data_IF_024680392241
#
_entry.id   IF_024680392241
#
_cell.length_a   1.000
_cell.length_b   1.000
_cell.length_c   1.000
_cell.angle_alpha   90.00
_cell.angle_beta   90.00
_cell.angle_gamma   90.00
#
_symmetry.space_group_name_H-M   'P 1'
#
loop_
_entity.id
_entity.type
_entity.pdbx_description
1 polymer ?
#
# COMPACT_ATOMS: atom_id res chain seq x y z
N UNK A 1 9.85 -4.75 -0.25
CA UNK A 1 9.12 -4.22 0.64
C UNK A 1 10.37 -3.35 1.70
N UNK A 2 10.83 -2.04 1.48
CA UNK A 2 11.90 -1.52 2.38
C UNK A 2 11.38 -1.93 3.92
N UNK A 3 12.08 -1.93 5.31
CA UNK A 3 12.63 -2.17 6.28
C UNK A 3 12.21 -0.51 6.95
N UNK A 4 11.37 -0.11 7.31
CA UNK A 4 10.78 0.89 7.54
C UNK A 4 11.83 2.05 8.98
N UNK A 5 12.18 1.01 9.62
CA UNK A 5 13.44 1.19 11.07
C UNK A 5 15.00 1.06 10.29
N UNK A 6 15.16 0.19 9.50
CA UNK A 6 16.74 0.04 8.61
C UNK A 6 16.78 1.24 7.52
N UNK A 7 15.30 1.51 6.68
CA UNK A 7 16.20 1.99 5.62
C UNK A 7 15.18 3.20 5.04
N UNK A 8 14.28 4.12 6.29
CA UNK A 8 13.50 4.75 6.42
C UNK A 8 12.09 4.55 5.64
N UNK A 9 11.66 5.83 5.05
CA UNK A 9 10.31 5.69 4.27
C UNK A 9 10.58 5.79 2.59
N UNK A 10 10.09 5.53 1.66
CA UNK A 10 10.56 5.61 0.08
C UNK A 10 11.62 4.77 -0.18
N UNK A 11 11.83 5.15 -1.22
CA UNK A 11 13.31 4.35 -1.89
C UNK A 11 14.29 5.45 -1.74
N UNK A 12 15.71 4.60 -1.18
CA UNK A 12 16.95 5.02 -1.17
C UNK A 12 17.89 4.24 -2.02
N UNK A 13 18.86 5.15 -2.10
CA UNK A 13 20.08 5.16 -2.75
C UNK A 13 20.45 3.51 -2.56
N UNK A 14 20.68 2.94 -1.44
CA UNK A 14 20.73 1.35 -0.77
C UNK A 14 19.75 0.60 -1.37
N UNK A 15 18.56 0.98 -1.42
CA UNK A 15 17.12 -0.03 -1.90
C UNK A 15 17.11 0.05 -3.28
N UNK A 16 18.05 0.75 -4.09
CA UNK A 16 18.12 0.78 -5.48
C UNK A 16 19.14 0.11 -6.10
N UNK A 17 20.52 0.40 -5.45
CA UNK A 17 21.87 -0.26 -4.89
C UNK A 17 21.13 -2.00 -5.37
N UNK A 18 20.85 -2.43 -4.12
CA UNK A 18 20.65 -3.76 -3.89
C UNK A 18 19.88 -4.58 -4.97
N UNK A 19 19.04 -3.56 -5.89
CA UNK A 19 18.08 -4.04 -6.98
C UNK A 19 19.28 -4.21 -8.42
N UNK A 20 19.56 -2.92 -8.51
CA UNK A 20 20.91 -2.91 -9.55
C UNK A 20 21.77 -4.33 -9.90
N UNK A 21 21.95 -4.51 -8.03
CA UNK A 21 23.01 -5.54 -8.09
C UNK A 21 22.58 -7.08 -9.27
N UNK A 22 21.07 -7.02 -8.95
CA UNK A 22 19.86 -8.16 -9.30
C UNK A 22 19.88 -7.83 -11.25
N UNK A 23 20.67 -7.25 -11.53
CA UNK A 23 20.68 -7.10 -12.78
C UNK A 23 19.17 -6.55 -13.60
N UNK A 24 18.56 -5.65 -12.78
CA UNK A 24 17.12 -5.25 -13.03
C UNK A 24 17.69 -4.51 -14.20
N UNK A 25 16.68 -4.33 -15.25
CA UNK A 25 16.28 -3.00 -16.23
C UNK A 25 15.24 -1.81 -16.32
N UNK A 26 14.51 -2.18 -15.32
CA UNK A 26 13.19 -0.81 -15.12
C UNK A 26 13.08 -1.50 -13.24
N UNK A 27 12.96 -0.63 -12.55
CA UNK A 27 12.14 -0.38 -11.14
C UNK A 27 11.21 0.69 -11.78
N UNK A 28 10.19 -0.20 -10.87
CA UNK A 28 8.58 0.47 -10.42
C UNK A 28 8.68 0.86 -9.05
N UNK A 29 8.34 1.90 -8.53
CA UNK A 29 8.48 2.84 -7.23
C UNK A 29 6.32 2.84 -7.44
N UNK A 30 6.09 2.36 -6.39
CA UNK A 30 4.59 2.10 -5.64
C UNK A 30 4.14 2.72 -4.60
N UNK A 31 3.30 3.92 -4.59
CA UNK A 31 3.14 4.52 -3.68
C UNK A 31 4.13 5.27 -2.63
N UNK A 32 5.43 5.47 -3.74
CA UNK A 32 6.27 6.55 -2.97
C UNK A 32 7.03 7.11 -4.78
N UNK A 33 7.98 8.13 -4.76
CA UNK A 33 8.80 7.96 -5.33
C UNK A 33 8.35 9.39 -6.13
N UNK A 34 7.41 10.02 -5.91
CA UNK A 34 7.27 11.77 -6.70
C UNK A 34 8.21 12.75 -6.01
N UNK A 35 9.15 12.21 -5.11
CA UNK A 35 9.71 13.21 -4.05
C UNK A 35 11.32 12.90 -4.01
N UNK A 36 11.34 11.57 -4.30
CA UNK A 36 12.68 10.73 -4.35
C UNK A 36 13.60 10.82 -5.66
N UNK A 37 14.23 12.53 -5.17
CA UNK A 37 15.35 12.79 -6.61
C UNK A 37 16.85 12.33 -6.36
N UNK A 38 16.98 12.08 -4.98
CA UNK A 38 18.29 11.67 -5.19
C UNK A 38 18.57 9.71 -5.62
N UNK A 39 17.60 9.29 -5.14
CA UNK A 39 17.54 7.55 -5.45
C UNK A 39 16.85 8.06 -7.21
N UNK A 40 15.73 8.43 -7.41
CA UNK A 40 16.31 8.46 -9.03
C UNK A 40 17.19 9.00 -9.65
N UNK A 41 17.50 10.00 -9.60
CA UNK A 41 18.98 10.20 -10.32
C UNK A 41 20.27 9.49 -9.99
N UNK A 42 20.43 8.78 -9.17
CA UNK A 42 20.97 7.81 -8.81
C UNK A 42 21.23 6.61 -9.67
N UNK A 43 19.41 5.09 -10.30
CA UNK A 43 19.07 4.99 -11.05
C UNK A 43 19.62 5.35 -11.98
N UNK A 44 19.46 6.84 -12.65
CA UNK A 44 19.73 7.33 -14.02
C UNK A 44 21.00 7.05 -14.62
N UNK A 45 21.91 7.11 -13.46
CA UNK A 45 23.20 7.52 -13.76
C UNK A 45 23.74 6.18 -13.98
N UNK A 46 23.16 5.16 -13.17
CA UNK A 46 23.34 3.17 -13.69
C UNK A 46 22.86 3.29 -14.93
N UNK A 47 21.67 4.35 -15.91
CA UNK A 47 21.09 3.72 -16.74
C UNK A 47 19.90 2.66 -16.70
N UNK A 48 19.10 2.79 -15.27
CA UNK A 48 18.40 1.94 -14.88
C UNK A 48 16.97 3.11 -14.96
N UNK A 49 15.97 2.60 -15.56
CA UNK A 49 14.89 3.05 -15.83
C UNK A 49 13.83 3.09 -14.79
N UNK A 50 13.55 4.15 -14.24
CA UNK A 50 12.74 4.18 -13.08
C UNK A 50 10.98 5.07 -13.97
N UNK A 51 10.10 4.00 -13.38
CA UNK A 51 8.56 4.17 -13.52
C UNK A 51 8.06 4.36 -12.26
N UNK A 52 7.51 5.63 -12.03
CA UNK A 52 6.73 5.48 -10.26
C UNK A 52 5.21 5.74 -10.70
N UNK A 53 4.55 5.03 -9.86
CA UNK A 53 3.16 5.00 -9.39
C UNK A 53 3.00 5.66 -8.60
N UNK A 54 2.42 6.35 -7.99
CA UNK A 54 2.16 7.47 -6.69
C UNK A 54 1.27 8.19 -7.15
N UNK A 55 1.00 8.52 -5.80
CA UNK A 55 -0.62 9.45 -5.61
C UNK A 55 -0.31 11.11 -4.58
N UNK A 56 1.27 10.66 -4.01
CA UNK A 56 1.56 11.83 -2.53
C UNK A 56 1.59 13.01 -3.56
N UNK A 57 1.35 14.30 -2.79
CA UNK A 57 1.60 15.48 -3.76
C UNK A 57 2.80 15.62 -4.20
N UNK A 58 3.10 16.50 -5.21
CA UNK A 58 4.12 16.59 -6.13
C UNK A 58 4.73 18.25 -5.79
N UNK A 59 5.83 18.32 -5.93
CA UNK A 59 6.57 19.80 -6.32
C UNK A 59 6.48 19.84 -7.83
N UNK A 60 6.93 21.46 -8.12
CA UNK A 60 6.64 21.58 -9.75
C UNK A 60 7.41 21.40 -10.76
N UNK A 61 8.96 20.75 -9.60
CA UNK A 61 9.81 19.91 -10.28
C UNK A 61 9.78 18.39 -9.74
N UNK A 62 9.71 18.09 -11.08
CA UNK A 62 9.63 16.30 -10.72
C UNK A 62 11.05 16.02 -10.81
N UNK A 63 11.20 14.39 -10.13
CA UNK A 63 12.34 13.84 -10.26
C UNK A 63 12.55 13.23 -12.01
N UNK A 64 13.97 12.78 -11.79
CA UNK A 64 14.12 12.40 -13.38
C UNK A 64 13.99 10.91 -13.86
N UNK A 65 12.53 10.50 -13.27
CA UNK A 65 12.58 9.24 -13.94
C UNK A 65 11.94 9.19 -15.21
N UNK A 66 11.94 7.85 -15.88
CA UNK A 66 11.46 7.33 -17.28
C UNK A 66 10.19 7.78 -17.11
N UNK A 67 9.24 7.93 -16.28
CA UNK A 67 7.83 8.24 -15.81
C UNK A 67 7.44 8.25 -14.79
N UNK A 68 6.49 9.50 -14.71
CA UNK A 68 6.10 9.89 -12.92
C UNK A 68 4.23 9.80 -13.28
N UNK A 69 3.59 8.90 -13.22
CA UNK A 69 2.23 8.83 -13.20
C UNK A 69 1.79 9.02 -11.63
N UNK A 70 1.40 10.08 -11.77
CA UNK A 70 0.90 10.03 -10.20
C UNK A 70 -0.15 11.54 -11.07
N UNK A 71 -1.70 11.46 -10.41
CA UNK A 71 -2.70 12.45 -10.72
C UNK A 71 -2.49 13.72 -9.70
N UNK A 72 -1.68 13.63 -8.81
CA UNK A 72 -1.78 14.99 -7.99
C UNK A 72 -0.31 15.73 -8.34
N UNK A 73 -0.18 15.68 -9.42
CA UNK A 73 0.80 16.37 -10.56
C UNK A 73 0.30 17.69 -10.48
N UNK A 74 1.45 18.79 -10.58
CA UNK A 74 0.63 20.19 -10.82
C UNK A 74 -0.13 20.54 -12.16
N UNK A 75 0.93 19.79 -13.35
CA UNK A 75 0.44 19.57 -14.58
C UNK A 75 -0.78 17.99 -15.02
N UNK A 76 -1.48 17.91 -14.38
CA UNK A 76 -2.25 16.54 -14.20
C UNK A 76 -3.98 17.42 -14.49
N UNK A 77 -4.51 16.61 -15.46
CA UNK A 77 -5.86 17.42 -15.71
C UNK A 77 -6.83 16.06 -16.32
N UNK A 78 -6.72 14.79 -15.14
CA UNK A 78 -7.28 13.60 -15.62
C UNK A 78 -8.66 13.37 -14.70
N UNK A 79 -8.70 14.80 -13.23
CA UNK A 79 -9.03 14.58 -12.38
C UNK A 79 -9.80 13.74 -11.59
N UNK A 80 -8.21 12.88 -11.07
CA UNK A 80 -8.37 11.60 -10.69
C UNK A 80 -7.38 11.23 -9.09
N UNK A 81 -7.32 13.02 -8.90
CA UNK A 81 -6.55 12.84 -7.42
C UNK A 81 -7.17 12.16 -6.36
N UNK A 82 -8.11 12.04 -6.34
CA UNK A 82 -8.88 10.81 -5.20
C UNK A 82 -8.19 9.32 -5.25
N UNK A 83 -7.65 9.45 -6.14
CA UNK A 83 -6.81 7.31 -6.29
C UNK A 83 -5.74 7.60 -5.33
N UNK A 84 -5.47 6.64 -4.64
CA UNK A 84 -4.96 5.85 -4.02
C UNK A 84 -3.56 5.40 -4.72
N UNK A 85 -2.97 5.29 -4.76
CA UNK A 85 -1.66 3.93 -5.22
C UNK A 85 -1.85 2.75 -6.30
N UNK A 86 -2.89 2.26 -5.24
CA UNK A 86 -3.52 1.05 -5.81
C UNK A 86 -3.99 1.42 -6.75
N UNK A 87 -5.19 2.18 -7.16
CA UNK A 87 -5.57 2.97 -8.41
C UNK A 87 -5.22 3.55 -9.08
N UNK A 88 -4.19 4.07 -8.56
CA UNK A 88 -3.09 4.61 -9.89
C UNK A 88 -2.03 3.27 -10.79
N UNK A 89 -1.97 2.21 -9.95
CA UNK A 89 -1.40 0.89 -10.40
C UNK A 89 -2.02 0.18 -11.24
N UNK A 90 -3.80 0.06 -10.77
CA UNK A 90 -4.74 -0.49 -11.31
C UNK A 90 -4.89 0.42 -12.86
N UNK A 91 -4.71 1.90 -12.85
CA UNK A 91 -5.37 2.33 -14.22
C UNK A 91 -3.89 2.25 -15.36
N UNK A 92 -2.88 2.58 -14.98
CA UNK A 92 -1.62 2.24 -15.20
C UNK A 92 -1.75 0.43 -16.49
N UNK A 93 -1.85 -0.47 -15.55
CA UNK A 93 -2.09 -1.88 -15.49
C UNK A 93 -3.69 -1.97 -16.69
N UNK A 94 -4.36 -1.05 -16.84
CA UNK A 94 -5.31 -1.18 -17.29
C UNK A 94 -5.42 -0.67 -18.91
N UNK A 95 -4.49 0.92 -19.02
CA UNK A 95 -3.42 1.34 -19.86
C UNK A 95 -2.54 0.23 -20.46
N UNK A 96 -1.86 -0.25 -20.08
CA UNK A 96 -0.76 -1.37 -20.60
C UNK A 96 -1.40 -2.42 -21.20
N UNK A 97 -2.40 -2.82 -20.73
CA UNK A 97 -3.49 -4.21 -21.17
C UNK A 97 -3.84 -3.72 -22.54
N UNK A 98 -4.43 -2.24 -22.99
CA UNK A 98 -5.03 -1.79 -23.62
C UNK A 98 -3.79 -1.41 -24.64
N UNK A 99 -2.98 -1.32 -24.82
CA UNK A 99 -1.73 -1.11 -25.68
C UNK A 99 -1.15 -2.29 -26.11
N UNK A 100 -0.98 -3.07 -25.13
CA UNK A 100 -0.35 -4.51 -25.64
C UNK A 100 -1.50 -4.96 -26.25
N UNK A 101 -2.58 -5.49 -26.20
CA UNK A 101 -3.65 -5.69 -27.37
C UNK A 101 -3.81 -5.14 -28.51
N UNK A 102 -3.95 -3.79 -28.28
CA UNK A 102 -3.50 -2.70 -30.10
C UNK A 102 -2.26 -3.30 -30.78
N UNK A 103 -1.30 -3.99 -29.75
CA UNK A 103 0.06 -4.58 -31.01
C UNK A 103 -0.70 -6.08 -30.97
N UNK A 104 -1.64 -6.28 -30.63
CA UNK A 104 -1.37 -7.82 -30.73
C UNK A 104 -0.41 -9.01 -30.07
N UNK A 105 -0.09 -8.21 -29.02
CA UNK A 105 1.19 -8.44 -28.01
C UNK A 105 0.80 -9.99 -27.62
N UNK A 106 -0.08 -9.83 -26.87
CA UNK A 106 -0.73 -11.61 -25.80
C UNK A 106 -0.78 -12.47 -27.29
N UNK A 107 -1.64 -12.40 -28.75
CA UNK A 107 -1.61 -13.74 -29.57
C UNK A 107 -0.13 -14.07 -29.98
N UNK A 108 1.16 -12.75 -30.21
CA UNK A 108 2.61 -12.72 -30.82
C UNK A 108 2.74 -13.88 -29.73
N UNK A 109 2.90 -13.42 -28.56
CA UNK A 109 3.36 -13.98 -27.35
C UNK A 109 2.97 -15.32 -26.67
N UNK A 110 1.69 -15.76 -27.22
CA UNK A 110 1.17 -17.26 -26.61
C UNK A 110 1.02 -17.18 -25.43
N UNK A 111 0.44 -16.11 -25.12
CA UNK A 111 -0.16 -15.60 -23.29
C UNK A 111 -1.38 -14.91 -23.22
N UNK A 112 -1.97 -15.82 -22.16
CA UNK A 112 -3.11 -14.90 -21.67
C UNK A 112 -3.35 -13.45 -21.29
N UNK A 113 -4.23 -13.03 -21.79
CA UNK A 113 -4.46 -11.56 -22.11
C UNK A 113 -4.98 -11.65 -20.03
N UNK A 114 -4.51 -11.05 -19.01
CA UNK A 114 -4.66 -10.90 -17.93
C UNK A 114 -6.25 -10.26 -17.34
N UNK A 115 -7.61 -10.96 -16.58
CA UNK A 115 -8.49 -10.40 -16.45
C UNK A 115 -8.20 -9.82 -15.15
N UNK A 116 -8.03 -8.30 -15.59
CA UNK A 116 -7.57 -7.07 -14.55
C UNK A 116 -8.89 -6.95 -13.12
N UNK A 117 -10.08 -7.31 -14.12
CA UNK A 117 -10.72 -7.05 -12.47
C UNK A 117 -11.22 -8.22 -11.49
N UNK A 118 -10.62 -9.20 -11.81
CA UNK A 118 -9.94 -10.54 -10.72
C UNK A 118 -8.85 -9.62 -9.49
N UNK A 119 -8.74 -8.08 -9.83
CA UNK A 119 -7.88 -7.80 -9.21
C UNK A 119 -8.22 -6.48 -8.31
N UNK A 120 -9.38 -6.41 -8.69
CA UNK A 120 -10.36 -5.15 -7.95
C UNK A 120 -10.58 -5.28 -6.13
N UNK A 121 -10.40 -6.80 -5.48
CA UNK A 121 -10.41 -6.84 -4.63
C UNK A 121 -9.40 -6.37 -3.60
N UNK A 122 -7.99 -6.47 -4.67
CA UNK A 122 -6.66 -5.64 -3.95
C UNK A 122 -6.71 -4.34 -3.85
N UNK A 123 -7.48 -3.84 -5.32
CA UNK A 123 -7.69 -2.18 -5.68
C UNK A 123 -8.09 -1.82 -4.38
N UNK A 124 -9.65 -2.52 -4.14
CA UNK A 124 -10.52 -2.38 -3.36
C UNK A 124 -9.82 -1.83 -1.63
N UNK A 125 -9.44 -3.45 -0.88
CA UNK A 125 -8.11 -3.10 -0.25
C UNK A 125 -7.50 -1.76 -0.11
N UNK A 126 -6.78 -1.61 -0.79
CA UNK A 126 -5.95 -0.27 -1.24
C UNK A 126 -6.56 0.91 -1.01
N UNK A 127 -7.59 0.94 -1.67
CA UNK A 127 -8.36 2.66 -1.76
C UNK A 127 -9.12 2.24 -0.43
N UNK A 128 -9.57 1.70 0.19
CA UNK A 128 -10.14 1.77 1.74
C UNK A 128 -9.16 2.25 2.57
N UNK A 129 -8.33 1.44 2.92
CA UNK A 129 -7.18 1.21 3.60
C UNK A 129 -6.44 2.45 3.34
N UNK A 130 -5.96 3.26 2.71
CA UNK A 130 -5.56 4.70 2.32
C UNK A 130 -6.48 6.10 2.79
N UNK A 131 -7.64 5.50 3.37
CA UNK A 131 -8.79 6.40 3.72
C UNK A 131 -8.60 7.33 2.47
N UNK A 132 -8.83 7.37 1.32
CA UNK A 132 -9.22 8.42 0.07
C UNK A 132 -10.85 8.34 0.20
N UNK A 133 -11.46 9.44 -0.61
CA UNK A 133 -12.36 9.63 -0.76
C UNK A 133 -13.35 8.31 -1.80
N UNK A 134 -14.29 8.03 -1.25
CA UNK A 134 -15.00 6.99 -1.91
C UNK A 134 -16.04 7.51 -3.15
N UNK A 135 -15.57 8.41 -4.17
CA UNK A 135 -16.49 9.21 -5.05
C UNK A 135 -16.25 8.70 -6.58
N UNK A 136 -16.33 8.81 -7.44
CA UNK A 136 -16.16 8.35 -8.91
C UNK A 136 -15.84 7.31 -8.91
N UNK A 137 -14.41 6.55 -9.47
CA UNK A 137 -13.97 5.88 -9.76
C UNK A 137 -13.67 5.10 -8.47
N UNK A 138 -13.11 5.31 -7.66
CA UNK A 138 -13.31 4.23 -5.90
C UNK A 138 -14.19 4.19 -5.84
N UNK A 139 -14.91 4.63 -5.76
CA UNK A 139 -16.49 4.37 -5.48
C UNK A 139 -17.01 2.69 -6.44
N UNK A 140 -16.77 3.36 -7.84
CA UNK A 140 -16.81 2.09 -8.65
C UNK A 140 -15.88 0.88 -8.44
N UNK A 141 -15.14 1.07 -7.75
CA UNK A 141 -14.04 0.21 -7.80
C UNK A 141 -14.31 -0.87 -7.00
N UNK A 142 -14.55 -0.10 -5.26
CA UNK A 142 -15.07 -0.15 -4.10
C UNK A 142 -16.12 -1.41 -4.06
N UNK A 143 -17.08 -0.98 -4.80
CA UNK A 143 -18.47 -1.55 -4.83
C UNK A 143 -18.44 -2.98 -5.44
N UNK A 144 -17.40 -2.93 -7.06
CA UNK A 144 -17.05 -4.10 -7.38
C UNK A 144 -15.83 -4.98 -6.34
N UNK A 145 -15.04 -4.66 -6.08
CA UNK A 145 -14.15 -5.45 -5.37
C UNK A 145 -14.80 -6.26 -4.12
N UNK A 146 -15.48 -5.83 -3.68
CA UNK A 146 -16.74 -6.13 -2.60
C UNK A 146 -17.43 -7.04 -2.66
N UNK A 147 -17.82 -7.57 -4.34
CA UNK A 147 -18.40 -8.76 -4.60
C UNK A 147 -17.21 -9.90 -4.84
N UNK A 148 -16.07 -9.30 -5.63
CA UNK A 148 -15.22 -10.23 -5.72
C UNK A 148 -14.07 -10.52 -4.45
N UNK A 149 -13.99 -9.97 -3.32
CA UNK A 149 -13.81 -10.24 -2.12
C UNK A 149 -15.10 -11.29 -1.44
N UNK A 150 -16.11 -10.99 -1.56
CA UNK A 150 -16.87 -12.06 -1.36
C UNK A 150 -17.03 -13.56 -2.09
N UNK A 151 -16.50 -13.27 -2.97
CA UNK A 151 -16.27 -14.60 -3.88
C UNK A 151 -15.00 -15.28 -3.31
N UNK A 152 -14.26 -14.97 -2.12
CA UNK A 152 -13.45 -15.46 -1.65
C UNK A 152 -11.95 -16.09 -2.40
N UNK A 153 -11.35 -15.55 -3.80
CA UNK A 153 -10.83 -15.88 -5.24
C UNK A 153 -9.32 -15.78 -4.62
N UNK A 154 -8.88 -14.58 -3.92
CA UNK A 154 -7.83 -14.48 -3.19
C UNK A 154 -7.38 -15.11 -1.38
N UNK A 155 -6.43 -16.05 -1.65
CA UNK A 155 -6.58 -16.98 -0.77
C UNK A 155 -6.26 -16.44 0.77
N UNK A 156 -5.24 -15.59 0.77
CA UNK A 156 -4.63 -14.53 1.92
C UNK A 156 -5.92 -14.05 2.32
N UNK A 157 -6.77 -12.78 1.24
CA UNK A 157 -7.94 -12.11 1.83
C UNK A 157 -8.93 -13.14 2.45
N UNK A 158 -9.42 -14.29 1.81
CA UNK A 158 -10.12 -15.44 2.19
C UNK A 158 -9.38 -15.66 4.10
N UNK A 159 -8.68 -16.18 4.14
CA UNK A 159 -8.01 -16.41 5.60
C UNK A 159 -7.85 -15.26 6.11
N UNK A 160 -7.55 -14.23 5.93
CA UNK A 160 -7.86 -13.10 6.65
C UNK A 160 -9.15 -12.60 7.56
N UNK A 161 -10.27 -13.18 6.33
CA UNK A 161 -12.14 -12.97 6.92
C UNK A 161 -11.99 -14.20 7.64
N UNK A 162 -12.10 -15.49 7.35
CA UNK A 162 -11.90 -16.16 8.25
C UNK A 162 -11.22 -16.11 9.92
N UNK A 163 -10.12 -15.69 9.97
CA UNK A 163 -9.53 -15.29 11.11
C UNK A 163 -10.14 -14.15 11.94
N UNK A 164 -10.63 -13.21 11.04
CA UNK A 164 -11.80 -12.18 11.03
C UNK A 164 -13.46 -12.56 11.88
N UNK A 165 -13.59 -13.76 11.27
CA UNK A 165 -14.47 -14.59 11.93
C UNK A 165 -15.76 -14.04 11.26
N UNK A 166 -15.58 -13.51 9.59
CA UNK A 166 -16.14 -12.39 9.04
C UNK A 166 -17.54 -13.83 8.15
N UNK A 167 -18.58 -14.03 9.27
CA UNK A 167 -19.58 -15.34 8.38
C UNK A 167 -20.01 -14.11 7.12
N UNK A 168 -20.47 -12.70 7.28
CA UNK A 168 -21.62 -11.88 6.22
C UNK A 168 -20.54 -11.33 5.15
N UNK A 169 -21.82 -10.73 4.61
CA UNK A 169 -21.06 -10.12 3.12
C UNK A 169 -19.84 -9.27 3.51
N UNK A 170 -18.72 -9.19 2.98
CA UNK A 170 -17.73 -7.66 3.42
C UNK A 170 -18.12 -6.87 3.18
N UNK A 171 -17.95 -5.41 4.04
CA UNK A 171 -18.26 -4.18 3.89
C UNK A 171 -17.01 -3.26 4.00
N UNK A 172 -16.96 -1.87 3.57
CA UNK A 172 -15.95 -0.98 3.54
C UNK A 172 -15.58 -1.07 5.11
N UNK A 173 -16.29 -1.30 6.26
CA UNK A 173 -15.94 -1.78 7.64
C UNK A 173 -15.64 -2.33 7.98
N UNK A 174 -15.20 -3.76 7.59
CA UNK A 174 -14.65 -4.91 7.54
C UNK A 174 -13.11 -4.90 6.89
N UNK A 175 -13.22 -3.94 5.84
CA UNK A 175 -11.66 -3.72 5.29
C UNK A 175 -11.00 -2.72 6.03
N UNK A 176 -11.53 -1.48 6.13
CA UNK A 176 -11.15 -0.69 7.06
C UNK A 176 -10.36 -0.93 8.22
N UNK A 177 -11.42 -1.54 8.73
CA UNK A 177 -11.22 -1.98 10.45
C UNK A 177 -10.83 -3.07 10.92
N UNK A 178 -10.75 -4.66 10.33
CA UNK A 178 -10.55 -5.50 10.65
C UNK A 178 -9.70 -6.13 9.45
N UNK A 179 -9.55 -6.06 8.50
CA UNK A 179 -8.10 -6.47 7.13
C UNK A 179 -7.23 -5.90 7.29
N UNK A 180 -7.36 -4.57 6.88
CA UNK A 180 -6.37 -3.50 6.58
C UNK A 180 -5.99 -2.92 7.88
N UNK A 181 -5.75 -3.22 9.43
CA UNK A 181 -4.49 -2.82 10.10
C UNK A 181 -4.04 -3.99 10.44
N UNK A 182 -4.83 -5.62 10.23
CA UNK A 182 -3.72 -6.78 10.30
C UNK A 182 -2.79 -6.59 9.61
N UNK A 183 -2.85 -6.15 8.41
CA UNK A 183 -1.91 -6.46 7.02
C UNK A 183 -0.91 -5.60 7.44
N UNK A 184 -1.29 -3.80 7.97
CA UNK A 184 -0.53 -2.76 8.49
C UNK A 184 0.32 -3.23 9.17
N UNK A 185 -0.08 -4.05 10.42
CA UNK A 185 0.37 -4.08 11.77
C UNK A 185 2.04 -5.00 12.07
N UNK A 186 2.03 -5.74 10.40
CA UNK A 186 3.48 -6.50 10.04
C UNK A 186 4.33 -5.09 9.66
N UNK A 187 4.36 -3.73 9.27
CA UNK A 187 5.16 -2.77 8.61
C UNK A 187 5.62 -1.88 10.11
N UNK A 188 4.39 -2.33 11.43
CA UNK A 188 4.27 -1.41 12.68
C UNK A 188 5.70 -2.20 13.87
N UNK A 189 4.90 -3.48 14.22
CA UNK A 189 5.78 -3.99 15.28
C UNK A 189 6.53 -5.41 14.78
N UNK A 190 6.13 -5.77 13.30
CA UNK A 190 6.44 -7.21 13.01
C UNK A 190 7.02 -6.55 11.70
N UNK A 191 7.33 -7.88 11.07
CA UNK A 191 7.77 -7.76 9.31
C UNK A 191 6.94 -7.15 8.35
N UNK A 192 7.66 -6.28 7.62
CA UNK A 192 6.93 -5.07 7.03
C UNK A 192 6.22 -6.16 5.85
N UNK A 193 6.91 -7.42 5.54
CA UNK A 193 7.07 -8.36 3.63
C UNK A 193 5.20 -8.90 4.04
N UNK A 194 5.06 -9.16 5.71
CA UNK A 194 4.33 -10.32 5.66
C UNK A 194 2.72 -9.99 5.00
N UNK A 195 2.34 -8.38 5.07
CA UNK A 195 0.98 -8.43 4.13
C UNK A 195 0.80 -8.63 2.68
N UNK A 196 2.26 -8.43 2.40
CA UNK A 196 2.32 -8.72 0.74
C UNK A 196 2.07 -10.00 0.36
N UNK A 197 3.14 -10.87 1.50
CA UNK A 197 3.26 -12.15 1.28
C UNK A 197 2.22 -13.01 1.58
N UNK A 198 1.48 -12.67 1.94
CA UNK A 198 0.21 -13.13 2.55
C UNK A 198 -0.93 -12.91 1.22
N UNK A 199 -0.99 -12.26 0.73
CA UNK A 199 -1.83 -11.17 -0.53
C UNK A 199 -1.58 -12.21 -1.42
N UNK A 200 -0.23 -12.58 -1.85
CA UNK A 200 0.46 -12.89 -3.15
C UNK A 200 0.36 -14.80 -2.78
N UNK A 201 0.12 -15.38 -1.47
CA UNK A 201 0.42 -16.94 -1.39
C UNK A 201 -0.90 -17.59 -1.83
N UNK A 202 -0.32 -18.59 -2.29
CA UNK A 202 -1.31 -19.52 -2.91
C UNK A 202 -1.01 -20.89 -1.96
N UNK A 203 -0.94 -20.85 -0.79
CA UNK A 203 -0.21 -22.32 -0.10
C UNK A 203 -1.03 -22.05 1.06
N UNK A 204 -2.35 -23.01 1.67
CA UNK A 204 -3.40 -22.71 2.38
C UNK A 204 -2.57 -22.81 3.97
N UNK A 205 -1.85 -23.93 3.70
CA UNK A 205 -0.88 -24.06 5.45
C UNK A 205 -0.05 -22.66 5.66
N UNK A 206 0.64 -22.08 4.66
CA UNK A 206 1.73 -20.70 4.70
C UNK A 206 0.51 -19.35 4.74
N UNK A 207 -0.22 -19.59 4.28
CA UNK A 207 -1.37 -18.18 4.08
C UNK A 207 -2.32 -18.20 5.77
N UNK A 208 -2.32 -19.66 6.20
CA UNK A 208 -3.00 -19.38 8.11
C UNK A 208 -1.97 -18.89 8.63
N UNK A 209 -0.21 -19.48 8.70
CA UNK A 209 0.65 -19.25 9.00
C UNK A 209 0.82 -17.32 9.33
N UNK A 210 0.91 -17.43 8.05
CA UNK A 210 1.10 -15.55 8.15
C UNK A 210 -0.08 -14.61 8.34
N UNK A 211 -1.29 -14.89 7.92
CA UNK A 211 -2.31 -14.25 8.19
C UNK A 211 -2.78 -14.40 10.01
N UNK A 212 -2.38 -15.41 10.69
CA UNK A 212 -2.17 -15.90 12.33
C UNK A 212 -1.25 -14.36 12.95
N UNK A 213 -0.32 -14.62 12.22
CA UNK A 213 1.06 -14.14 12.83
C UNK A 213 0.22 -12.47 12.33
N UNK A 214 -0.05 -12.08 11.14
CA UNK A 214 -0.80 -10.59 11.23
C UNK A 214 -1.87 -10.08 12.10
N UNK A 215 -2.68 -11.12 12.86
CA UNK A 215 -3.51 -11.07 13.84
C UNK A 215 -2.49 -10.74 15.12
N UNK A 216 -1.53 -11.32 15.24
CA UNK A 216 -1.18 -11.13 16.71
C UNK A 216 0.11 -10.06 16.55
N UNK A 217 0.45 -9.35 15.75
CA UNK A 217 0.88 -8.32 15.36
C UNK A 217 -0.20 -7.24 15.61
N UNK A 218 -1.36 -7.12 15.29
CA UNK A 218 -2.08 -6.29 14.96
C UNK A 218 -2.82 -6.45 16.80
N UNK A 219 -3.18 -7.37 17.38
CA UNK A 219 -3.56 -7.06 19.06
C UNK A 219 -1.74 -6.84 19.48
N UNK A 220 -0.70 -6.71 19.53
CA UNK A 220 0.56 -6.28 20.39
C UNK A 220 0.75 -4.25 19.77
N UNK A 221 0.13 -4.47 18.27
CA UNK A 221 0.27 -3.26 17.87
C UNK A 221 -0.85 -2.03 19.08
N UNK A 222 -2.58 -2.93 19.21
CA UNK A 222 -3.45 -2.56 19.64
C UNK A 222 -3.05 -2.35 21.13
N UNK A 223 -2.21 -3.31 22.18
CA UNK A 223 -1.86 -3.08 23.41
C UNK A 223 -0.70 -1.96 23.25
N UNK A 224 0.18 -1.79 22.93
CA UNK A 224 1.04 -0.79 22.86
C UNK A 224 0.32 0.53 22.63
N UNK A 225 -0.39 0.58 21.96
CA UNK A 225 -1.60 2.14 21.45
C UNK A 225 -2.35 2.07 22.86
N UNK A 226 -2.91 1.36 23.68
CA UNK A 226 -3.38 1.69 24.36
C UNK A 226 -3.01 2.09 25.71
N UNK A 227 -1.29 1.65 25.86
CA UNK A 227 -1.05 1.78 27.19
C UNK A 227 -0.30 3.32 27.09
N UNK A 228 0.09 3.69 25.59
CA UNK A 228 0.54 4.63 25.37
C UNK A 228 -0.26 6.02 25.78
N UNK A 229 -1.53 5.70 25.15
CA UNK A 229 -2.29 6.81 25.20
C UNK A 229 -2.97 6.71 26.40
N UNK A 230 -2.98 5.65 27.95
CA UNK A 230 -3.15 5.75 28.82
C UNK A 230 -2.07 7.10 29.79
N UNK A 231 -0.73 6.57 29.31
CA UNK A 231 0.42 7.67 29.72
C UNK A 231 -0.01 8.51 29.30
N UNK A 232 -0.61 9.41 28.30
CA UNK A 232 -0.52 10.61 27.77
C UNK A 232 -2.12 11.71 28.48
N UNK A 233 -2.58 10.10 28.14
CA UNK A 233 -3.48 11.01 28.84
C UNK A 233 -3.61 11.64 30.49
N UNK A 234 -2.73 10.40 31.20
CA UNK A 234 -2.37 10.42 32.62
C UNK A 234 -1.51 12.05 32.84
N UNK A 235 -0.61 12.32 31.54
CA UNK A 235 0.21 13.30 31.69
C UNK A 235 -0.10 14.79 31.79
N UNK A 236 -0.95 14.64 30.68
CA UNK A 236 -1.95 16.07 30.25
C UNK A 236 -3.24 16.28 30.83
N UNK A 237 -3.96 15.61 31.90
CA UNK A 237 -4.84 16.05 33.06
C UNK A 237 -4.62 16.94 33.15
N UNK A 238 -3.42 17.89 33.74
CA UNK A 238 -2.98 19.46 34.05
C UNK A 238 -3.27 20.36 33.11
N UNK A 239 -3.50 19.92 31.39
CA UNK A 239 -3.39 20.83 30.24
C UNK A 239 -4.09 20.87 29.63
N UNK A 240 -5.69 20.38 30.00
CA UNK A 240 -6.71 20.33 29.38
C UNK A 240 -7.57 21.30 28.45
N UNK A 241 -6.66 22.53 28.69
CA UNK A 241 -6.90 24.08 28.46
C UNK A 241 -6.31 24.56 27.41
N UNK A 242 -5.00 23.73 27.13
CA UNK A 242 -4.33 24.63 26.25
C UNK A 242 -4.94 23.81 25.01
N UNK A 243 -4.69 24.82 24.09
CA UNK A 243 -5.38 24.25 22.84
C UNK A 243 -4.20 23.38 21.66
N UNK A 244 -2.56 22.90 22.29
CA UNK A 244 -2.09 21.90 21.53
C UNK A 244 -1.27 21.94 22.56
N UNK A 245 -1.50 20.49 22.30
CA UNK A 245 -0.30 19.86 23.45
C UNK A 245 0.80 18.86 22.55
N UNK A 246 2.19 19.53 23.11
CA UNK A 246 3.18 18.51 22.04
C UNK A 246 3.79 17.99 23.12
N UNK A 247 3.78 16.36 22.73
CA UNK A 247 4.24 15.73 23.96
C UNK A 247 5.46 14.84 23.56
N UNK A 248 6.11 14.63 24.84
CA UNK A 248 7.69 13.47 23.91
C UNK A 248 7.99 12.62 25.23
N UNK A 249 8.56 11.20 24.85
CA UNK A 249 8.91 10.49 25.72
C UNK A 249 9.49 8.97 25.78
N UNK A 250 10.67 8.64 26.65
CA UNK A 250 11.60 7.78 26.42
C UNK A 250 10.67 6.50 26.27
N UNK A 251 11.66 5.73 24.81
CA UNK A 251 10.88 4.46 24.52
C UNK A 251 9.57 4.66 23.60
N UNK A 252 8.94 5.39 23.27
CA UNK A 252 7.61 5.80 22.22
C UNK A 252 7.96 5.00 21.06
N UNK A 253 7.30 3.88 20.82
CA UNK A 253 7.13 3.26 19.57
C UNK A 253 6.57 3.87 18.72
N UNK A 254 7.80 4.01 17.50
CA UNK A 254 7.93 5.08 16.20
C UNK A 254 6.90 4.47 15.44
N UNK A 255 6.29 3.14 15.04
CA UNK A 255 5.14 2.57 14.76
C UNK A 255 3.89 2.69 15.17
N UNK A 256 3.63 3.43 16.32
CA UNK A 256 2.26 3.72 17.12
C UNK A 256 2.20 5.54 17.23
N UNK A 257 2.94 6.11 17.40
CA UNK A 257 2.93 7.92 17.84
C UNK A 257 2.04 8.21 16.94
N UNK A 258 1.94 7.72 15.44
CA UNK A 258 1.59 8.32 14.37
C UNK A 258 0.03 7.76 14.06
N UNK A 259 -0.80 7.00 15.31
CA UNK A 259 -1.89 6.28 14.83
C UNK A 259 -2.95 7.55 15.82
#
# INVERSE_FOLDING_TARGET
>A
IPDRKKEGYGPSIKSFSELIEKNVKIIFTVDCGTLSFEAINFAKEKQIDVIVLDHHQSEVKLPKAFSVINPNRLDDKSNLQYLCAAGVSFMFLVSLNRALRSKNWFNTNNINEPNLIDYLDLVSLGTVCDVVPLIGLNRAIVKQGLKIIKSKKNLGLKTLLDICKIESSPSIYHIGYLLGPRINAGGRVGKCSHGANLLLNKDPKNSFQLASELDQYNKERQLLEKDLLQKILNETKNYSNDPVLILSGPNWHEGIIGI
#
